data_IF_758166077533
#
_entry.id   IF_758166077533
#
_cell.length_a   1.000
_cell.length_b   1.000
_cell.length_c   1.000
_cell.angle_alpha   90.00
_cell.angle_beta   90.00
_cell.angle_gamma   90.00
#
_symmetry.space_group_name_H-M   'P 1'
#
loop_
_entity.id
_entity.type
_entity.pdbx_description
1 polymer ?
#
# COMPACT_ATOMS: atom_id res chain seq x y z
N UNK A 1 6.44 22.17 -11.13
CA UNK A 1 7.91 22.90 -11.16
C UNK A 1 8.17 23.95 -10.43
N UNK A 2 7.02 25.09 -9.88
CA UNK A 2 6.98 25.98 -9.92
C UNK A 2 7.27 26.78 -8.60
N UNK A 3 6.87 25.75 -7.54
CA UNK A 3 7.13 26.26 -6.11
C UNK A 3 7.99 26.28 -5.49
N UNK A 4 9.25 25.82 -5.40
CA UNK A 4 10.43 25.57 -4.97
C UNK A 4 11.54 26.71 -5.18
N UNK A 5 11.18 27.28 -6.16
CA UNK A 5 12.02 28.54 -6.51
C UNK A 5 11.57 29.82 -6.00
N UNK A 6 9.82 30.21 -5.88
CA UNK A 6 9.78 31.00 -4.70
C UNK A 6 9.77 30.77 -3.44
N UNK A 7 9.81 29.84 -2.95
CA UNK A 7 10.44 29.64 -1.43
C UNK A 7 11.87 29.58 -1.24
N UNK A 8 13.05 29.45 -2.41
CA UNK A 8 14.24 29.98 -2.12
C UNK A 8 14.29 31.40 -1.80
N UNK A 9 14.23 32.00 -2.79
CA UNK A 9 13.92 33.45 -2.96
C UNK A 9 13.22 34.32 -2.21
N UNK A 10 12.64 33.85 -1.40
CA UNK A 10 11.87 34.44 0.07
C UNK A 10 12.83 34.16 1.34
N UNK A 11 13.81 32.81 1.28
CA UNK A 11 14.67 32.68 2.21
C UNK A 11 16.37 33.42 2.00
N UNK A 12 16.66 33.41 0.92
CA UNK A 12 17.67 34.63 0.58
C UNK A 12 17.83 36.00 0.59
N UNK A 13 16.28 36.89 0.49
CA UNK A 13 15.88 38.26 0.82
C UNK A 13 15.93 38.10 2.75
N UNK A 14 14.89 37.26 3.20
CA UNK A 14 14.83 37.34 4.76
C UNK A 14 16.53 37.10 5.37
N UNK A 15 17.57 36.77 4.69
CA UNK A 15 19.04 36.19 5.71
C UNK A 15 19.58 37.62 4.69
N UNK A 16 19.74 38.18 3.82
CA UNK A 16 20.17 39.84 3.85
C UNK A 16 19.56 41.25 4.54
N UNK A 17 18.50 41.09 5.13
CA UNK A 17 17.83 42.13 6.12
C UNK A 17 18.47 41.38 7.42
N UNK A 18 18.74 40.62 8.08
CA UNK A 18 19.64 40.79 9.22
C UNK A 18 21.60 40.85 9.34
N UNK A 19 21.42 41.73 8.58
CA UNK A 19 23.38 41.62 8.21
C UNK A 19 23.66 43.43 8.02
N UNK A 20 22.50 44.34 7.54
CA UNK A 20 23.03 45.96 7.58
C UNK A 20 22.96 46.34 8.63
N UNK A 21 24.25 47.24 9.14
CA UNK A 21 24.68 47.70 9.91
C UNK A 21 24.17 47.89 11.48
N UNK A 22 24.75 47.46 12.16
CA UNK A 22 24.91 48.15 13.96
C UNK A 22 26.22 48.54 13.44
N UNK A 23 26.50 49.57 13.75
CA UNK A 23 27.84 50.90 13.81
C UNK A 23 28.85 50.48 14.65
N UNK A 24 30.02 51.28 14.59
CA UNK A 24 31.06 51.28 15.06
C UNK A 24 31.48 51.20 16.75
N UNK A 25 30.02 51.57 17.16
CA UNK A 25 30.04 52.65 18.16
C UNK A 25 29.41 51.86 19.34
N UNK A 26 28.92 50.44 19.63
CA UNK A 26 28.27 49.65 20.53
C UNK A 26 29.32 49.01 21.36
N UNK A 27 30.54 48.45 20.61
CA UNK A 27 31.66 47.94 21.41
C UNK A 27 32.51 48.62 22.46
N UNK A 28 32.61 49.65 22.50
CA UNK A 28 32.95 50.42 23.41
C UNK A 28 32.02 51.10 24.55
N UNK A 29 30.76 51.41 23.87
CA UNK A 29 30.11 51.14 24.89
C UNK A 29 29.45 50.38 25.90
N UNK A 30 29.64 48.52 25.65
CA UNK A 30 29.31 47.80 26.62
C UNK A 30 30.55 46.96 26.84
N UNK A 31 31.91 47.79 27.45
CA UNK A 31 32.61 47.82 28.59
C UNK A 31 33.67 46.85 27.79
N UNK A 32 34.02 46.85 26.21
CA UNK A 32 35.30 46.16 25.48
C UNK A 32 36.43 46.89 25.86
N UNK A 33 36.65 47.93 26.64
CA UNK A 33 37.99 48.72 26.92
C UNK A 33 38.75 47.74 28.04
N UNK A 34 38.06 47.18 28.66
CA UNK A 34 38.69 46.35 30.05
C UNK A 34 39.35 45.11 29.57
N UNK A 35 40.52 45.46 28.94
CA UNK A 35 40.77 43.96 29.30
C UNK A 35 41.02 43.37 30.92
N UNK A 36 40.55 42.46 30.92
CA UNK A 36 40.51 42.10 32.68
C UNK A 36 42.08 41.46 32.81
N UNK A 37 42.12 41.09 34.03
CA UNK A 37 43.79 40.60 34.37
C UNK A 37 43.83 39.56 33.42
N UNK A 38 45.06 39.67 32.21
CA UNK A 38 45.57 38.58 31.74
C UNK A 38 45.57 37.57 32.72
N UNK A 39 45.18 36.41 32.55
CA UNK A 39 45.55 35.66 32.99
C UNK A 39 47.00 35.27 33.10
N UNK A 40 47.31 35.68 34.77
CA UNK A 40 49.07 35.74 34.88
C UNK A 40 49.48 34.45 34.73
N UNK A 41 49.94 34.45 33.22
CA UNK A 41 51.00 32.79 33.47
C UNK A 41 50.69 32.07 34.40
N UNK A 42 49.94 31.06 34.46
CA UNK A 42 49.98 30.88 35.71
C UNK A 42 51.05 30.30 36.54
N UNK A 43 51.62 31.03 37.89
CA UNK A 43 53.21 31.16 38.24
C UNK A 43 54.06 29.67 37.83
N UNK A 44 54.56 29.78 37.02
CA UNK A 44 55.78 28.31 36.54
C UNK A 44 55.96 27.72 37.31
N UNK A 45 55.02 26.87 38.30
CA UNK A 45 55.54 26.61 39.65
C UNK A 45 56.74 25.60 39.64
N UNK A 46 57.45 25.70 40.44
CA UNK A 46 59.20 25.47 40.82
C UNK A 46 59.20 23.49 40.49
N UNK A 47 57.93 23.55 40.28
CA UNK A 47 57.65 21.66 39.74
C UNK A 47 57.94 21.42 38.39
N UNK A 48 57.62 22.45 37.75
CA UNK A 48 58.16 22.37 35.97
C UNK A 48 59.44 22.05 35.59
N UNK A 49 60.43 21.87 36.61
CA UNK A 49 61.68 21.81 36.06
C UNK A 49 61.93 20.44 35.26
N UNK A 50 62.19 20.73 34.22
CA UNK A 50 62.06 19.24 33.13
C UNK A 50 63.49 18.78 32.85
N UNK A 51 64.86 19.07 34.21
CA UNK A 51 65.91 18.99 34.05
C UNK A 51 66.38 17.25 33.86
N UNK A 52 65.45 16.74 33.43
CA UNK A 52 65.48 14.44 33.88
C UNK A 52 65.41 14.18 32.42
N UNK A 53 66.46 12.97 32.52
CA UNK A 53 66.45 12.25 31.62
C UNK A 53 65.21 11.69 30.97
N UNK A 54 65.14 11.16 29.36
CA UNK A 54 63.91 10.31 29.56
C UNK A 54 64.37 8.78 30.20
N UNK A 55 63.43 8.72 30.34
CA UNK A 55 62.95 7.03 31.14
C UNK A 55 63.18 5.85 30.07
N UNK A 56 63.67 4.98 30.57
CA UNK A 56 63.99 3.54 29.60
C UNK A 56 62.80 2.45 29.89
N UNK A 57 62.33 1.77 29.40
CA UNK A 57 61.30 0.78 29.80
C UNK A 57 61.56 0.06 31.42
N UNK A 58 63.04 -0.27 31.24
CA UNK A 58 63.19 -0.75 32.60
C UNK A 58 63.31 0.18 33.85
N UNK A 59 62.98 1.11 33.47
CA UNK A 59 62.62 2.31 34.72
C UNK A 59 61.61 2.34 35.15
N UNK A 60 60.41 1.85 34.25
CA UNK A 60 58.92 1.40 34.81
C UNK A 60 59.04 0.14 36.31
N UNK A 61 58.16 0.44 36.99
CA UNK A 61 57.91 -0.20 38.19
C UNK A 61 59.40 0.48 39.53
N UNK A 62 60.66 0.73 38.76
CA UNK A 62 60.93 1.90 39.76
C UNK A 62 60.88 3.41 40.05
N UNK A 63 60.49 3.65 39.06
CA UNK A 63 60.43 5.32 38.51
C UNK A 63 59.05 5.20 38.57
N UNK A 64 58.25 5.72 39.89
CA UNK A 64 56.95 6.19 39.80
C UNK A 64 56.27 7.69 39.34
N UNK A 65 54.70 7.44 38.58
CA UNK A 65 54.38 9.05 38.45
C UNK A 65 54.14 9.40 40.26
N UNK A 66 53.94 10.76 40.42
CA UNK A 66 53.29 11.28 41.51
C UNK A 66 51.92 10.67 41.56
N UNK A 67 51.47 10.19 43.10
CA UNK A 67 50.02 10.04 43.35
C UNK A 67 49.03 10.92 42.82
N UNK A 68 49.38 12.15 42.78
CA UNK A 68 48.40 13.29 42.52
C UNK A 68 48.10 13.65 41.12
N UNK A 69 48.95 13.18 40.57
CA UNK A 69 48.57 13.05 38.67
C UNK A 69 47.94 11.94 38.72
N UNK A 70 48.31 10.71 38.95
CA UNK A 70 47.52 9.80 39.01
C UNK A 70 45.94 9.73 39.33
N UNK A 71 45.82 9.90 40.73
CA UNK A 71 44.53 10.69 41.46
C UNK A 71 43.78 11.66 40.53
N UNK A 72 44.19 12.63 39.77
CA UNK A 72 43.42 13.68 38.91
C UNK A 72 42.99 12.78 37.34
N UNK A 73 43.90 11.69 37.06
CA UNK A 73 43.43 10.96 36.11
C UNK A 73 42.30 10.11 36.23
N UNK A 74 43.07 9.51 37.54
CA UNK A 74 41.58 8.00 37.69
C UNK A 74 40.15 9.47 37.51
N UNK A 75 40.50 10.18 38.42
CA UNK A 75 39.25 10.69 39.00
C UNK A 75 38.46 11.43 37.53
N UNK A 76 38.94 11.89 36.80
CA UNK A 76 38.68 12.33 35.65
C UNK A 76 38.20 11.52 34.47
N UNK A 77 38.71 10.70 34.40
CA UNK A 77 38.67 9.48 33.67
C UNK A 77 37.21 8.68 34.24
N UNK A 78 37.44 8.57 35.49
CA UNK A 78 35.76 7.88 36.34
C UNK A 78 34.82 8.58 36.22
N UNK A 79 34.85 10.24 36.44
CA UNK A 79 33.98 11.09 35.70
C UNK A 79 33.59 11.02 34.07
N UNK A 80 34.69 10.87 33.21
CA UNK A 80 34.12 10.66 31.54
C UNK A 80 32.82 9.39 31.54
N UNK A 81 33.30 8.65 32.16
CA UNK A 81 32.82 6.71 32.15
C UNK A 81 31.56 7.34 32.80
N UNK A 82 31.35 7.92 34.19
CA UNK A 82 30.08 8.63 34.75
C UNK A 82 29.15 8.86 33.90
N UNK A 83 29.73 10.03 33.23
CA UNK A 83 28.56 10.93 32.12
C UNK A 83 28.22 10.34 31.07
N UNK A 84 29.50 9.14 30.56
CA UNK A 84 28.57 8.73 29.15
C UNK A 84 27.90 7.28 29.47
N UNK A 85 27.94 6.76 30.84
CA UNK A 85 27.33 5.26 31.20
C UNK A 85 25.84 6.24 31.08
N UNK A 86 25.84 7.98 32.05
CA UNK A 86 24.01 8.10 32.42
C UNK A 86 23.56 8.82 30.71
N UNK A 87 24.23 8.90 29.73
CA UNK A 87 23.97 9.23 28.66
C UNK A 87 23.61 8.35 27.90
N UNK A 88 24.15 7.04 28.30
CA UNK A 88 23.91 5.47 27.22
C UNK A 88 22.67 5.29 28.08
N UNK A 89 22.38 5.29 29.62
CA UNK A 89 21.34 4.80 29.96
C UNK A 89 19.92 5.87 29.67
N UNK A 90 20.38 7.16 29.56
CA UNK A 90 18.95 7.66 29.19
C UNK A 90 18.74 7.26 27.73
N UNK A 91 19.28 7.06 26.74
CA UNK A 91 19.32 6.97 25.52
C UNK A 91 18.69 5.64 24.94
N UNK A 92 18.93 4.68 25.81
CA UNK A 92 18.11 2.78 26.21
C UNK A 92 16.96 3.51 27.08
N UNK A 93 17.08 4.11 27.40
CA UNK A 93 15.03 4.21 28.22
C UNK A 93 14.33 4.64 27.84
N UNK A 94 14.78 5.77 26.82
CA UNK A 94 14.09 6.51 25.78
C UNK A 94 13.84 5.13 24.56
N UNK A 95 14.55 4.73 23.97
CA UNK A 95 14.06 3.53 23.15
C UNK A 95 13.62 2.46 23.77
N UNK A 96 13.65 2.43 24.97
CA UNK A 96 12.81 1.20 25.72
C UNK A 96 11.14 1.99 25.59
N UNK A 97 11.01 3.07 25.95
CA UNK A 97 9.97 3.80 25.79
C UNK A 97 9.01 3.81 24.62
N UNK A 98 9.89 4.12 23.62
CA UNK A 98 9.21 4.00 22.30
C UNK A 98 8.70 2.41 21.27
N UNK A 99 10.05 1.77 21.86
CA UNK A 99 9.68 0.49 21.43
C UNK A 99 7.97 -0.09 22.01
N UNK A 100 7.76 0.54 22.97
CA UNK A 100 6.02 0.17 23.85
C UNK A 100 5.22 0.61 22.80
N UNK A 101 5.09 2.02 22.49
CA UNK A 101 4.25 3.03 22.08
C UNK A 101 4.34 2.54 20.52
N UNK A 102 5.67 2.05 19.91
CA UNK A 102 5.46 1.43 18.31
C UNK A 102 4.91 0.05 18.34
N UNK A 103 5.41 -0.58 19.43
CA UNK A 103 5.04 -2.47 19.18
C UNK A 103 2.96 -2.13 19.89
N UNK A 104 2.22 -1.05 20.57
CA UNK A 104 1.08 -0.86 20.39
C UNK A 104 0.52 -0.44 19.19
N UNK A 105 1.24 0.96 18.56
CA UNK A 105 0.65 1.09 17.24
C UNK A 105 0.53 -0.30 16.33
N UNK A 106 1.85 -1.07 16.29
CA UNK A 106 1.58 -1.87 15.51
C UNK A 106 0.56 -2.92 15.66
N UNK A 107 0.77 -3.17 17.21
CA UNK A 107 -0.96 -4.07 17.38
C UNK A 107 -2.19 -3.89 17.08
N UNK A 108 -2.36 -2.00 17.28
CA UNK A 108 -3.49 -1.56 16.42
C UNK A 108 -3.74 -1.31 15.01
N UNK A 109 -2.51 -1.24 13.98
CA UNK A 109 -2.65 -1.32 12.80
C UNK A 109 -3.52 -2.83 12.39
N UNK A 110 -2.36 -3.68 12.92
CA UNK A 110 -2.95 -5.29 12.70
C UNK A 110 -4.40 -5.51 13.02
N UNK A 111 -4.67 -5.20 13.78
CA UNK A 111 -5.87 -5.42 14.50
C UNK A 111 -7.13 -5.24 13.20
N UNK A 112 -6.69 -3.85 13.26
CA UNK A 112 -7.51 -3.27 11.64
C UNK A 112 -7.53 -4.32 10.52
N UNK A 113 -6.41 -4.23 10.32
CA UNK A 113 -5.83 -4.36 9.18
C UNK A 113 -7.15 -6.37 8.92
N UNK A 114 -6.22 -7.32 10.27
CA UNK A 114 -7.04 -8.50 10.06
C UNK A 114 -8.77 -8.64 10.21
N UNK A 115 -8.96 -7.19 10.86
CA UNK A 115 -10.52 -7.03 10.87
C UNK A 115 -11.21 -7.06 9.34
N UNK A 116 -10.35 -5.75 8.57
CA UNK A 116 -10.78 -5.52 7.12
C UNK A 116 -10.65 -6.79 5.88
N UNK A 117 -9.60 -7.46 6.11
CA UNK A 117 -9.74 -8.31 5.10
C UNK A 117 -10.76 -9.76 5.74
N UNK A 118 -11.24 -10.05 7.12
CA UNK A 118 -11.81 -10.74 7.33
C UNK A 118 -13.17 -10.19 6.73
N UNK A 119 -13.62 -8.68 6.88
CA UNK A 119 -14.85 -8.17 6.57
C UNK A 119 -15.28 -8.11 4.75
N UNK A 120 -13.69 -8.06 3.91
CA UNK A 120 -13.70 -7.96 2.51
C UNK A 120 -14.09 -9.25 2.44
N UNK A 121 -13.02 -10.44 2.87
CA UNK A 121 -13.87 -12.01 2.24
C UNK A 121 -14.97 -12.32 2.24
N UNK A 122 -15.58 -11.81 3.66
CA UNK A 122 -17.06 -12.26 3.58
C UNK A 122 -18.17 -11.02 2.54
N UNK A 123 -17.58 -10.18 2.06
CA UNK A 123 -18.38 -9.29 1.22
C UNK A 123 -18.19 -9.83 -0.33
N UNK A 124 -17.05 -10.24 -0.56
CA UNK A 124 -16.58 -11.08 -1.75
C UNK A 124 -17.55 -12.19 -1.59
N UNK A 125 -17.49 -13.35 -0.81
CA UNK A 125 -18.20 -14.54 -0.57
C UNK A 125 -19.79 -14.44 -0.74
N UNK A 126 -20.63 -13.08 -0.56
CA UNK A 126 -21.73 -13.02 -0.48
C UNK A 126 -21.73 -12.64 -2.11
N UNK A 127 -21.20 -11.26 -2.21
CA UNK A 127 -20.76 -11.22 -3.96
C UNK A 127 -20.71 -12.10 -4.81
N UNK A 128 -19.64 -13.28 -4.64
CA UNK A 128 -19.33 -14.12 -5.46
C UNK A 128 -20.92 -15.12 -5.44
N UNK A 129 -21.59 -15.65 -4.78
CA UNK A 129 -22.78 -16.39 -4.65
C UNK A 129 -24.12 -15.49 -5.16
N UNK A 130 -24.25 -14.45 -5.09
CA UNK A 130 -25.20 -13.52 -5.55
C UNK A 130 -25.15 -13.25 -7.44
N UNK A 131 -23.86 -13.15 -7.77
CA UNK A 131 -23.34 -12.94 -9.00
C UNK A 131 -23.38 -14.54 -10.07
N UNK A 132 -22.99 -15.58 -8.91
CA UNK A 132 -23.38 -17.09 -9.55
C UNK A 132 -24.95 -17.30 -9.70
N UNK A 133 -25.85 -17.33 -8.59
CA UNK A 133 -27.16 -16.90 -9.00
C UNK A 133 -27.89 -16.43 -10.00
N UNK A 134 -27.23 -15.17 -10.26
CA UNK A 134 -27.74 -14.32 -11.36
C UNK A 134 -27.10 -15.08 -12.86
N UNK A 135 -25.73 -15.48 -13.13
CA UNK A 135 -25.99 -15.86 -13.99
C UNK A 135 -26.50 -17.00 -14.28
N UNK A 136 -26.52 -18.17 -13.28
CA UNK A 136 -27.49 -19.09 -13.71
C UNK A 136 -28.92 -18.69 -14.28
N UNK A 137 -29.55 -18.10 -13.71
CA UNK A 137 -31.21 -17.57 -14.04
C UNK A 137 -30.75 -16.88 -15.16
N UNK A 138 -29.66 -16.10 -15.50
CA UNK A 138 -29.55 -15.59 -17.02
C UNK A 138 -29.47 -16.75 -17.66
N UNK A 139 -28.67 -17.17 -17.83
CA UNK A 139 -28.33 -18.18 -18.71
C UNK A 139 -29.96 -19.47 -19.09
N UNK A 140 -30.56 -19.70 -18.44
CA UNK A 140 -31.60 -20.24 -17.88
C UNK A 140 -32.95 -19.13 -18.69
N UNK A 141 -32.54 -18.35 -18.08
CA UNK A 141 -33.59 -17.15 -19.32
C UNK A 141 -33.55 -16.90 -20.69
N UNK A 142 -32.22 -17.02 -21.19
CA UNK A 142 -31.45 -16.74 -22.46
C UNK A 142 -32.17 -18.30 -22.90
N UNK A 143 -31.93 -19.31 -22.63
CA UNK A 143 -32.35 -20.71 -22.99
C UNK A 143 -33.89 -20.67 -23.48
N UNK A 144 -34.62 -20.31 -22.93
CA UNK A 144 -36.33 -20.28 -22.77
C UNK A 144 -36.87 -18.93 -23.46
N UNK A 145 -36.04 -17.49 -23.61
CA UNK A 145 -35.98 -16.71 -24.67
C UNK A 145 -35.61 -16.95 -26.39
N UNK A 146 -34.75 -17.49 -26.38
CA UNK A 146 -34.61 -18.80 -27.62
C UNK A 146 -35.42 -19.54 -28.12
N UNK A 147 -35.65 -20.22 -27.30
CA UNK A 147 -37.11 -21.17 -27.28
C UNK A 147 -38.42 -20.68 -27.85
N UNK A 148 -38.65 -19.59 -27.31
CA UNK A 148 -39.85 -18.96 -27.38
C UNK A 148 -39.77 -18.03 -28.57
N UNK A 149 -38.82 -17.38 -29.09
CA UNK A 149 -38.19 -16.76 -30.21
C UNK A 149 -38.42 -17.75 -31.35
N UNK A 150 -37.63 -18.92 -31.73
CA UNK A 150 -37.45 -19.72 -32.43
C UNK A 150 -39.60 -20.16 -33.13
N UNK A 151 -40.23 -20.62 -31.71
CA UNK A 151 -41.79 -20.77 -32.04
C UNK A 151 -42.10 -19.67 -32.83
N UNK A 152 -41.83 -18.70 -32.22
CA UNK A 152 -42.92 -17.51 -32.73
C UNK A 152 -42.24 -17.06 -34.36
N UNK A 153 -41.24 -17.63 -34.59
CA UNK A 153 -40.62 -17.32 -36.06
C UNK A 153 -41.19 -18.40 -36.80
N UNK A 154 -41.46 -19.88 -36.27
CA UNK A 154 -42.00 -20.90 -36.93
C UNK A 154 -43.16 -20.38 -37.75
N UNK A 155 -44.10 -20.05 -36.11
CA UNK A 155 -45.28 -19.58 -36.52
C UNK A 155 -45.68 -18.17 -37.17
N UNK A 156 -44.80 -17.55 -37.49
CA UNK A 156 -44.82 -16.29 -38.58
C UNK A 156 -44.60 -16.62 -39.81
N UNK A 157 -43.85 -17.78 -39.99
CA UNK A 157 -43.62 -18.03 -41.64
C UNK A 157 -44.85 -19.15 -41.68
N UNK A 158 -45.51 -19.79 -41.16
CA UNK A 158 -46.39 -20.78 -41.04
C UNK A 158 -47.96 -19.58 -41.31
N UNK A 159 -48.06 -18.49 -40.39
CA UNK A 159 -48.89 -17.75 -40.83
C UNK A 159 -48.72 -17.11 -42.44
N UNK A 160 -47.71 -16.43 -42.76
CA UNK A 160 -47.16 -16.28 -43.95
C UNK A 160 -47.75 -17.05 -45.46
N UNK A 161 -47.55 -17.81 -44.93
CA UNK A 161 -47.82 -19.00 -46.18
C UNK A 161 -49.18 -19.37 -45.97
N UNK A 162 -50.15 -19.60 -44.58
CA UNK A 162 -51.65 -19.54 -45.09
C UNK A 162 -52.41 -18.57 -45.30
N UNK A 163 -51.80 -17.24 -45.31
CA UNK A 163 -51.92 -16.04 -45.94
C UNK A 163 -52.08 -15.78 -47.24
N UNK A 164 -50.89 -16.52 -47.64
CA UNK A 164 -50.83 -16.05 -49.33
C UNK A 164 -51.78 -17.37 -49.64
N UNK A 165 -51.54 -18.52 -49.04
CA UNK A 165 -52.53 -20.06 -49.80
C UNK A 165 -54.13 -19.29 -49.57
N UNK A 166 -54.73 -19.03 -48.66
CA UNK A 166 -56.12 -17.91 -48.19
C UNK A 166 -56.34 -16.72 -49.78
N UNK A 167 -55.22 -15.52 -49.65
CA UNK A 167 -55.51 -15.48 -51.26
C UNK A 167 -55.16 -15.64 -51.94
N UNK A 168 -54.78 -16.76 -52.53
CA UNK A 168 -55.14 -16.98 -53.59
C UNK A 168 -56.21 -18.53 -53.90
N UNK A 169 -56.69 -18.77 -52.34
CA UNK A 169 -58.20 -19.66 -52.63
C UNK A 169 -58.86 -18.60 -52.58
N UNK A 170 -59.00 -17.33 -52.74
CA UNK A 170 -60.32 -16.37 -52.29
C UNK A 170 -60.47 -16.25 -53.96
N UNK A 171 -59.70 -15.92 -54.80
CA UNK A 171 -59.84 -15.44 -56.25
C UNK A 171 -59.95 -16.65 -56.66
N UNK A 172 -59.54 -17.63 -56.63
CA UNK A 172 -60.36 -19.45 -56.98
C UNK A 172 -61.27 -19.37 -56.66
N UNK A 173 -62.29 -19.13 -55.46
CA UNK A 173 -63.74 -19.07 -55.78
C UNK A 173 -64.18 -18.13 -56.09
N UNK A 174 -64.13 -16.54 -56.13
CA UNK A 174 -64.42 -15.95 -56.48
C UNK A 174 -64.48 -16.50 -58.43
N UNK A 175 -63.82 -16.78 -58.91
CA UNK A 175 -63.54 -17.31 -60.22
C UNK A 175 -64.86 -18.43 -60.33
N UNK A 176 -64.63 -19.66 -59.05
CA UNK A 176 -65.60 -20.52 -59.42
C UNK A 176 -67.01 -20.56 -59.31
N UNK A 177 -67.34 -19.36 -58.59
CA UNK A 177 -68.40 -18.47 -58.26
C UNK A 177 -69.11 -18.17 -59.46
N UNK A 178 -68.37 -16.93 -59.85
CA UNK A 178 -68.89 -16.45 -61.23
C UNK A 178 -68.77 -17.52 -62.46
N UNK A 179 -68.24 -18.64 -62.49
CA UNK A 179 -68.56 -19.25 -63.59
C UNK A 179 -69.73 -20.31 -63.61
N UNK A 180 -70.34 -20.27 -62.76
CA UNK A 180 -71.78 -21.07 -62.31
C UNK A 180 -72.52 -20.06 -62.96
N UNK A 181 -72.79 -18.21 -63.03
CA UNK A 181 -73.56 -17.50 -63.93
C UNK A 181 -74.47 -18.70 -65.12
N UNK A 182 -73.73 -19.13 -65.53
CA UNK A 182 -74.01 -19.88 -66.96
C UNK A 182 -74.77 -21.25 -66.78
N UNK A 183 -74.32 -21.78 -65.33
CA UNK A 183 -75.05 -23.36 -65.76
C UNK A 183 -76.46 -23.21 -64.52
N UNK A 184 -76.45 -22.13 -63.48
CA UNK A 184 -76.83 -21.95 -62.16
C UNK A 184 -78.35 -20.76 -62.65
N UNK A 185 -79.37 -21.28 -61.58
CA UNK A 185 -80.58 -20.26 -62.03
C UNK A 185 -80.44 -18.90 -61.60
N UNK A 186 -79.17 -18.75 -60.38
CA UNK A 186 -79.10 -17.67 -59.71
C UNK A 186 -77.21 -17.29 -59.17
N UNK A 187 -76.44 -16.57 -59.54
CA UNK A 187 -75.39 -16.60 -59.30
C UNK A 187 -74.97 -15.60 -58.36
N UNK A 188 -74.28 -15.28 -57.02
CA UNK A 188 -73.83 -14.97 -56.40
C UNK A 188 -73.41 -13.69 -55.91
N UNK A 189 -73.32 -12.82 -56.12
CA UNK A 189 -72.81 -11.37 -56.45
C UNK A 189 -72.09 -10.98 -55.40
N UNK A 190 -70.57 -11.12 -55.35
CA UNK A 190 -69.73 -10.74 -54.00
C UNK A 190 -68.49 -10.03 -54.86
N UNK A 191 -67.69 -9.17 -54.15
CA UNK A 191 -66.65 -8.81 -54.58
C UNK A 191 -65.20 -8.70 -53.36
N UNK A 192 -64.33 -8.77 -53.97
CA UNK A 192 -63.19 -8.86 -53.00
C UNK A 192 -62.16 -8.39 -53.02
N UNK A 193 -61.77 -8.13 -51.60
CA UNK A 193 -61.01 -6.72 -51.28
C UNK A 193 -59.47 -7.79 -50.99
N UNK A 194 -58.56 -7.73 -52.34
CA UNK A 194 -57.25 -8.22 -52.37
C UNK A 194 -56.67 -6.99 -51.48
N UNK A 195 -56.75 -5.46 -51.28
CA UNK A 195 -56.15 -4.58 -50.47
C UNK A 195 -55.68 -5.15 -49.22
N UNK A 196 -56.47 -5.56 -48.28
CA UNK A 196 -56.79 -5.76 -47.67
C UNK A 196 -55.41 -6.88 -46.79
N UNK A 197 -55.78 -7.93 -47.84
CA UNK A 197 -54.84 -8.97 -47.66
C UNK A 197 -53.47 -8.56 -47.97
N UNK A 198 -53.19 -7.55 -48.93
CA UNK A 198 -51.72 -7.21 -49.32
C UNK A 198 -51.23 -6.24 -48.19
N UNK A 199 -52.26 -5.53 -47.90
CA UNK A 199 -51.73 -4.60 -46.34
C UNK A 199 -51.12 -5.51 -44.92
N UNK A 200 -51.99 -6.66 -44.47
CA UNK A 200 -51.54 -7.57 -43.88
C UNK A 200 -50.15 -8.50 -43.90
N UNK A 201 -49.98 -8.23 -45.48
CA UNK A 201 -48.98 -9.16 -45.87
C UNK A 201 -47.38 -8.05 -45.22
N UNK A 202 -47.90 -7.11 -45.92
CA UNK A 202 -47.00 -5.65 -45.79
C UNK A 202 -46.82 -5.47 -43.75
N UNK A 203 -47.63 -5.71 -43.44
CA UNK A 203 -47.12 -5.58 -41.99
C UNK A 203 -46.92 -7.02 -41.31
N UNK A 204 -46.92 -7.69 -41.79
CA UNK A 204 -46.69 -8.98 -41.08
C UNK A 204 -44.78 -8.68 -41.68
N UNK A 205 -44.59 -8.58 -42.84
CA UNK A 205 -43.21 -8.41 -43.46
C UNK A 205 -42.21 -7.63 -42.52
N UNK A 206 -43.17 -6.65 -42.11
CA UNK A 206 -42.13 -5.88 -41.48
C UNK A 206 -41.98 -5.84 -40.02
N UNK A 207 -43.02 -6.89 -39.35
CA UNK A 207 -42.30 -7.38 -37.73
C UNK A 207 -41.53 -8.62 -37.93
N UNK A 208 -41.72 -9.09 -38.88
CA UNK A 208 -40.71 -10.68 -39.53
C UNK A 208 -38.87 -9.44 -39.61
N UNK A 209 -39.37 -9.04 -40.67
CA UNK A 209 -38.11 -7.98 -40.49
C UNK A 209 -37.53 -7.41 -38.96
N UNK A 210 -37.84 -7.37 -37.84
CA UNK A 210 -37.39 -6.77 -36.63
C UNK A 210 -36.79 -8.64 -36.09
N UNK A 211 -35.22 -8.13 -35.75
CA UNK A 211 -34.59 -9.42 -35.10
C UNK A 211 -35.03 -9.19 -33.45
N UNK A 212 -35.40 -10.79 -33.14
CA UNK A 212 -36.14 -10.95 -31.87
C UNK A 212 -35.12 -11.56 -31.05
N UNK A 213 -33.76 -11.92 -31.39
CA UNK A 213 -32.92 -12.41 -30.88
C UNK A 213 -32.05 -11.78 -30.46
N UNK A 214 -31.55 -12.08 -28.71
CA UNK A 214 -30.81 -11.30 -28.15
C UNK A 214 -29.01 -11.24 -29.26
N UNK A 215 -28.67 -10.15 -28.78
CA UNK A 215 -27.11 -9.53 -29.59
C UNK A 215 -26.71 -10.77 -29.21
N UNK A 216 -25.95 -11.40 -30.24
CA UNK A 216 -24.59 -12.07 -29.94
C UNK A 216 -23.36 -12.24 -29.52
N UNK A 217 -23.57 -11.45 -28.21
CA UNK A 217 -22.31 -10.41 -27.14
C UNK A 217 -22.09 -12.10 -26.57
N UNK A 218 -20.71 -12.40 -27.11
CA UNK A 218 -20.57 -14.06 -26.49
C UNK A 218 -19.69 -13.46 -25.54
N UNK A 219 -20.31 -12.65 -24.09
CA UNK A 219 -19.72 -12.43 -22.46
C UNK A 219 -20.26 -13.51 -21.99
N UNK A 220 -19.67 -14.96 -22.30
CA UNK A 220 -19.72 -15.73 -20.82
C UNK A 220 -17.91 -15.38 -20.90
N UNK A 221 -18.09 -13.80 -19.70
CA UNK A 221 -16.84 -13.51 -19.29
C UNK A 221 -16.28 -14.75 -18.56
N UNK A 222 -15.17 -16.00 -19.48
CA UNK A 222 -14.29 -16.94 -18.22
C UNK A 222 -14.39 -16.38 -17.00
N UNK A 223 -15.11 -17.36 -16.14
CA UNK A 223 -14.93 -17.55 -14.64
C UNK A 223 -13.35 -16.56 -14.30
N UNK A 224 -13.34 -15.82 -13.82
CA UNK A 224 -12.05 -14.76 -13.26
C UNK A 224 -12.05 -15.75 -12.18
N UNK A 225 -11.59 -16.73 -11.95
CA UNK A 225 -10.48 -17.58 -10.73
C UNK A 225 -9.77 -16.44 -9.68
N UNK A 226 -10.35 -15.35 -9.62
CA UNK A 226 -10.11 -14.71 -7.98
C UNK A 226 -10.16 -16.01 -6.83
N UNK A 227 -9.39 -17.16 -7.06
CA UNK A 227 -9.40 -17.69 -5.74
C UNK A 227 -9.07 -16.44 -4.55
N UNK A 228 -10.31 -16.61 -3.12
CA UNK A 228 -9.92 -15.78 -2.20
C UNK A 228 -9.03 -15.86 -1.82
N UNK A 229 -8.20 -14.98 -1.27
CA UNK A 229 -7.31 -14.78 -0.39
C UNK A 229 -6.50 -15.75 0.47
N UNK A 230 -5.86 -16.63 0.58
CA UNK A 230 -5.73 -17.70 1.83
C UNK A 230 -5.63 -16.77 2.92
N UNK A 231 -6.23 -16.96 3.66
CA UNK A 231 -6.59 -16.56 4.87
C UNK A 231 -5.22 -15.62 5.62
N UNK A 232 -5.46 -14.20 5.85
CA UNK A 232 -4.17 -13.25 5.79
C UNK A 232 -3.52 -14.14 7.25
N UNK A 233 -2.24 -14.64 7.43
CA UNK A 233 -1.15 -15.14 8.75
C UNK A 233 -0.59 -14.06 9.07
N UNK A 234 -1.05 -14.40 10.62
CA UNK A 234 -0.46 -13.18 11.27
C UNK A 234 1.51 -13.48 11.68
N UNK A 235 1.92 -14.93 11.58
CA UNK A 235 3.17 -15.53 12.09
C UNK A 235 3.52 -15.12 11.24
N UNK A 236 3.43 -14.92 9.77
CA UNK A 236 4.06 -15.25 8.90
C UNK A 236 4.96 -13.47 8.48
N UNK A 237 4.04 -12.80 8.85
CA UNK A 237 4.36 -11.47 8.48
C UNK A 237 5.15 -10.74 10.18
N UNK A 238 5.15 -11.44 11.17
CA UNK A 238 6.14 -11.54 12.40
C UNK A 238 7.41 -11.86 12.66
N UNK A 239 7.93 -13.27 11.31
CA UNK A 239 8.64 -13.40 10.86
C UNK A 239 9.58 -12.64 9.91
N UNK A 240 8.85 -11.49 9.00
CA UNK A 240 9.54 -10.64 8.32
C UNK A 240 9.67 -9.12 8.82
N UNK A 241 8.89 -8.76 9.59
CA UNK A 241 9.15 -7.72 10.59
C UNK A 241 10.37 -7.75 11.79
N UNK A 242 10.31 -8.94 11.84
CA UNK A 242 11.16 -9.68 12.65
C UNK A 242 12.60 -9.32 12.09
N UNK A 243 13.16 -9.54 10.70
CA UNK A 243 14.14 -9.68 9.97
C UNK A 243 14.25 -7.93 9.67
N UNK A 244 13.67 -7.12 9.49
CA UNK A 244 13.17 -6.13 8.52
C UNK A 244 14.21 -5.23 10.07
N UNK A 245 13.52 -5.30 11.22
CA UNK A 245 13.96 -4.72 12.39
C UNK A 245 15.08 -5.01 13.14
N UNK A 246 15.67 -6.27 12.35
CA UNK A 246 17.08 -6.79 13.01
C UNK A 246 18.34 -6.08 11.77
N UNK A 247 17.62 -5.63 10.84
CA UNK A 247 18.23 -5.02 9.74
C UNK A 247 18.22 -3.44 9.99
N UNK A 248 17.69 -2.98 10.45
CA UNK A 248 17.34 -1.45 10.76
C UNK A 248 17.81 -0.96 12.58
N UNK A 249 17.63 -1.80 13.34
CA UNK A 249 18.81 -1.87 14.39
C UNK A 249 20.65 -1.23 14.01
N UNK A 250 21.04 -0.73 13.69
CA UNK A 250 21.90 -0.09 13.77
C UNK A 250 23.04 -1.24 14.91
N UNK A 251 23.58 -1.51 14.27
CA UNK A 251 24.92 -2.37 15.20
C UNK A 251 25.11 -2.44 16.08
N UNK A 252 24.34 -3.22 17.65
CA UNK A 252 24.52 -3.20 18.86
C UNK A 252 25.90 -3.36 18.88
N UNK A 253 26.94 -3.91 18.07
CA UNK A 253 28.13 -4.27 17.66
C UNK A 253 29.32 -2.86 17.57
N UNK A 254 28.70 -1.47 16.56
CA UNK A 254 29.11 -0.29 16.32
C UNK A 254 29.17 0.30 18.28
N UNK A 255 28.66 0.28 19.40
CA UNK A 255 29.01 1.03 20.29
C UNK A 255 29.67 0.18 21.39
N UNK A 256 30.45 -1.47 20.98
CA UNK A 256 30.83 -2.13 22.36
C UNK A 256 32.33 -1.85 21.57
N UNK A 257 32.63 -1.34 20.24
CA UNK A 257 33.96 -1.30 19.86
C UNK A 257 34.85 0.34 20.71
N UNK A 258 34.96 -0.01 21.86
CA UNK A 258 35.71 0.86 22.54
C UNK A 258 36.94 -0.29 22.69
N UNK A 259 38.54 0.05 22.52
CA UNK A 259 39.73 -0.70 22.65
C UNK A 259 39.41 -0.62 24.60
N UNK A 260 39.11 -1.65 25.12
CA UNK A 260 39.51 -2.06 26.41
C UNK A 260 40.86 -2.74 25.91
N UNK A 261 42.19 -1.79 26.90
CA UNK A 261 43.22 -2.19 27.12
C UNK A 261 42.65 -3.57 27.67
N UNK A 262 43.70 -4.79 27.51
CA UNK A 262 43.79 -5.78 27.58
C UNK A 262 44.03 -6.19 29.20
N UNK A 263 43.09 -6.34 30.11
CA UNK A 263 43.25 -6.68 31.50
C UNK A 263 42.12 -7.90 31.93
N UNK A 264 42.18 -8.97 31.35
CA UNK A 264 41.21 -10.02 31.34
C UNK A 264 41.92 -11.73 30.76
N UNK A 265 43.20 -12.02 30.94
CA UNK A 265 43.57 -13.19 31.09
C UNK A 265 44.18 -13.93 32.29
N UNK A 266 44.30 -13.22 33.25
CA UNK A 266 44.56 -13.40 34.85
C UNK A 266 43.49 -14.21 35.88
N UNK A 267 42.50 -14.57 35.27
CA UNK A 267 41.32 -14.88 36.07
C UNK A 267 40.35 -16.55 35.67
N UNK A 268 41.23 -17.41 34.53
CA UNK A 268 40.96 -18.41 34.17
C UNK A 268 41.30 -19.69 34.78
N UNK A 269 42.89 -19.38 35.34
CA UNK A 269 43.54 -20.65 35.79
C UNK A 269 43.45 -20.78 37.20
N UNK A 270 43.01 -21.18 37.98
CA UNK A 270 42.81 -21.12 39.07
C UNK A 270 41.52 -21.96 39.69
N UNK A 271 41.72 -22.75 39.06
CA UNK A 271 40.60 -23.97 40.10
C UNK A 271 40.50 -25.29 39.34
N UNK A 272 41.89 -26.01 39.53
CA UNK A 272 42.24 -27.55 39.44
C UNK A 272 42.80 -28.27 40.27
N UNK A 273 42.37 -29.07 41.03
CA UNK A 273 43.47 -30.13 41.32
C UNK A 273 44.21 -29.49 42.91
N UNK A 274 43.12 -29.95 43.96
CA UNK A 274 44.18 -30.69 45.15
C UNK A 274 43.19 -31.97 46.19
N UNK A 275 43.10 -33.00 45.89
CA UNK A 275 42.10 -34.04 46.78
C UNK A 275 42.90 -33.67 48.54
N UNK A 276 41.90 -34.55 49.08
CA UNK A 276 42.51 -35.78 49.65
C UNK A 276 40.86 -36.48 48.97
#
# INVERSE_FOLDING_TARGET
MFSMRIVCLVLSVVGTAWTTDTGEDDFLAAGGGVRGPRVVEKQQSVCRDSDWPFCSDEDWNYRCPSGCRMKGLIDEVNQDFTNRINKLRNSLFEYQKNNKDSNSLTRNIMEILRGDFAAANNRDNTYNRVSEDLRSRIEVLKRKVIEKVQQIQLLQNNVRAQLIDMKRLEVDIDIKIRSCRGSCSRALAREIDLKDYEDQQKQLEQVIAKDLLPSRDSLSVARHTAKEAPHFNPRAIRSEVKLIMKEHIPLRETMLNLPLPEVSTLLLWGSLTLSP
#
